data_IF_294258216434
#
_entry.id   IF_294258216434
#
_cell.length_a   1.000
_cell.length_b   1.000
_cell.length_c   1.000
_cell.angle_alpha   90.00
_cell.angle_beta   90.00
_cell.angle_gamma   90.00
#
_symmetry.space_group_name_H-M   'P 1'
#
loop_
_entity.id
_entity.type
_entity.pdbx_description
1 polymer ?
#
# COMPACT_ATOMS: atom_id res chain seq x y z
N UNK A 1 19.04 -5.80 -6.27
CA UNK A 1 17.48 -6.52 -6.28
C UNK A 1 17.30 -6.16 -5.81
N UNK A 2 17.02 -5.32 -4.34
CA UNK A 2 15.40 -5.04 -3.44
C UNK A 2 15.27 -3.42 -3.70
N UNK A 3 15.89 -3.03 -4.58
CA UNK A 3 15.89 -1.37 -5.02
C UNK A 3 14.80 -1.54 -6.36
N UNK A 4 14.75 -2.34 -6.95
CA UNK A 4 14.26 -2.56 -8.24
C UNK A 4 12.70 -3.22 -8.01
N UNK A 5 12.42 -4.50 -6.76
CA UNK A 5 11.24 -4.65 -5.97
C UNK A 5 10.70 -3.78 -5.59
N UNK A 6 11.39 -3.10 -4.46
CA UNK A 6 10.41 -1.84 -3.88
C UNK A 6 10.05 -0.50 -5.20
N UNK A 7 10.86 0.04 -6.42
CA UNK A 7 10.25 0.02 -7.56
C UNK A 7 8.78 -0.12 -7.65
N UNK A 8 8.78 -1.35 -8.49
CA UNK A 8 7.64 -2.34 -8.88
C UNK A 8 6.40 -2.35 -7.82
N UNK A 9 6.86 -2.35 -6.80
CA UNK A 9 5.67 -2.70 -5.91
C UNK A 9 5.03 -1.02 -5.70
N UNK A 10 6.11 -0.12 -5.58
CA UNK A 10 5.57 1.56 -5.51
C UNK A 10 5.03 1.78 -6.71
N UNK A 11 5.11 1.42 -8.16
CA UNK A 11 4.91 1.51 -9.43
C UNK A 11 3.32 1.03 -9.39
N UNK A 12 3.07 -0.13 -9.02
CA UNK A 12 1.94 -1.06 -9.21
C UNK A 12 0.90 -0.48 -8.65
N UNK A 13 1.27 -0.50 -6.98
CA UNK A 13 0.85 0.70 -6.48
C UNK A 13 0.16 2.10 -6.25
N UNK A 14 0.56 2.61 -7.51
CA UNK A 14 0.85 4.21 -7.43
C UNK A 14 -0.23 4.53 -7.10
N UNK A 15 -1.30 4.09 -7.02
CA UNK A 15 -2.68 4.53 -7.33
C UNK A 15 -3.99 4.00 -6.38
N UNK A 16 -3.06 3.45 -5.10
CA UNK A 16 -3.69 2.77 -3.94
C UNK A 16 -3.85 3.94 -3.35
N UNK A 17 -5.30 4.01 -2.09
CA UNK A 17 -5.85 4.85 -1.20
C UNK A 17 -4.36 5.24 -0.62
N UNK A 18 -3.72 4.22 0.52
CA UNK A 18 -2.82 4.19 0.81
C UNK A 18 -1.65 4.70 0.60
N UNK A 19 -1.10 5.08 -0.43
CA UNK A 19 0.02 5.70 -0.82
C UNK A 19 -0.05 6.88 -1.17
N UNK A 20 -1.52 7.38 -1.96
CA UNK A 20 -2.27 9.00 -1.98
C UNK A 20 -2.09 9.06 -0.90
N UNK A 21 -2.83 8.65 0.40
CA UNK A 21 -2.89 9.50 1.75
C UNK A 21 -1.53 9.84 2.47
N UNK A 22 -0.61 9.31 2.03
CA UNK A 22 1.18 9.45 3.16
C UNK A 22 1.73 10.28 1.56
N UNK A 23 1.21 11.07 0.34
CA UNK A 23 1.33 11.49 -0.52
C UNK A 23 2.63 11.10 -1.03
N UNK A 24 2.96 9.72 -1.69
CA UNK A 24 4.14 8.93 -2.30
C UNK A 24 3.44 8.36 -3.47
N UNK A 25 1.89 9.04 -4.11
CA UNK A 25 1.91 8.39 -4.98
C UNK A 25 2.17 8.93 -6.46
N UNK A 26 3.13 7.59 -6.65
CA UNK A 26 3.73 8.34 -8.41
C UNK A 26 5.19 8.46 -8.31
N UNK A 27 5.38 8.13 -7.35
CA UNK A 27 7.42 8.31 -6.81
C UNK A 27 7.40 6.83 -6.37
N UNK A 28 8.64 6.37 -7.09
CA UNK A 28 9.02 4.74 -6.71
C UNK A 28 10.70 5.34 -5.72
N UNK A 29 11.29 6.25 -5.79
CA UNK A 29 12.35 6.81 -4.98
C UNK A 29 12.30 6.38 -3.41
N UNK A 30 13.25 5.02 -3.17
CA UNK A 30 13.35 4.80 -2.06
C UNK A 30 13.87 5.43 -0.44
N UNK A 31 14.74 7.02 -1.21
CA UNK A 31 14.66 7.98 0.16
C UNK A 31 13.34 8.34 0.37
N UNK A 32 12.33 8.75 -0.77
CA UNK A 32 11.01 9.45 -0.57
C UNK A 32 10.22 8.66 0.42
N UNK A 33 10.45 7.17 -0.13
CA UNK A 33 9.40 5.85 0.64
C UNK A 33 9.91 6.28 1.94
N UNK A 34 11.28 6.44 2.38
CA UNK A 34 11.59 5.87 3.63
C UNK A 34 11.09 7.41 4.76
N UNK A 35 11.51 8.52 4.19
CA UNK A 35 10.92 9.92 4.87
C UNK A 35 9.41 10.03 5.26
N UNK A 36 8.59 9.79 3.79
CA UNK A 36 7.15 9.82 3.44
C UNK A 36 6.43 8.60 4.37
N UNK A 37 6.46 7.22 4.01
CA UNK A 37 5.67 6.76 4.77
C UNK A 37 6.58 6.25 6.28
N UNK A 38 5.19 5.90 7.48
CA UNK A 38 5.47 5.55 8.73
C UNK A 38 5.91 4.48 8.87
N UNK A 39 6.66 3.74 10.02
CA UNK A 39 6.20 2.22 10.11
C UNK A 39 4.99 2.16 10.74
N UNK A 40 3.72 1.10 10.70
CA UNK A 40 2.97 0.90 10.60
C UNK A 40 3.01 -0.35 11.63
N UNK A 41 2.02 -0.42 12.47
CA UNK A 41 1.70 -1.66 13.14
C UNK A 41 0.16 -1.66 12.63
N UNK A 42 -0.19 -3.00 12.94
CA UNK A 42 -1.34 -3.78 12.66
C UNK A 42 -2.43 -2.90 12.65
N UNK A 43 -2.75 -2.36 13.81
CA UNK A 43 -3.77 -1.34 14.18
C UNK A 43 -3.90 -0.30 13.36
N UNK A 44 -2.56 0.10 12.85
CA UNK A 44 -2.96 1.42 12.38
C UNK A 44 -3.45 1.51 10.55
N UNK A 45 -3.65 -0.05 10.16
CA UNK A 45 -4.03 -0.40 8.75
C UNK A 45 -5.18 -1.43 8.98
N UNK A 46 -5.96 -1.98 10.48
CA UNK A 46 -6.79 -2.21 10.68
C UNK A 46 -7.72 -1.85 10.25
N UNK A 47 -8.23 -0.72 10.06
CA UNK A 47 -9.40 0.22 9.61
C UNK A 47 -9.62 -0.25 7.84
N UNK A 48 -8.29 -0.22 7.28
CA UNK A 48 -8.06 -0.38 5.98
C UNK A 48 -9.02 -2.34 5.20
N UNK A 49 -8.02 -2.80 6.27
CA UNK A 49 -8.54 -4.32 6.22
C UNK A 49 -9.90 -4.46 6.77
N UNK A 50 -10.35 -4.13 7.38
CA UNK A 50 -11.81 -4.26 7.83
C UNK A 50 -12.86 -4.10 6.50
N UNK A 51 -12.44 -2.94 6.15
CA UNK A 51 -12.93 -2.21 4.67
C UNK A 51 -12.92 -3.51 3.44
N UNK A 52 -12.05 -3.84 3.47
CA UNK A 52 -11.73 -4.87 2.60
C UNK A 52 -12.51 -6.00 3.00
N UNK A 53 -12.34 -6.84 4.05
CA UNK A 53 -13.16 -7.47 4.47
C UNK A 53 -14.97 -7.33 4.29
N UNK A 54 -15.16 -6.45 4.67
CA UNK A 54 -16.73 -6.12 4.05
C UNK A 54 -17.00 -6.32 2.95
N UNK A 55 -15.90 -6.41 2.04
CA UNK A 55 -16.47 -6.50 0.56
C UNK A 55 -16.10 -5.61 -0.22
N UNK A 56 -15.14 -4.18 0.26
CA UNK A 56 -14.76 -3.19 -0.88
C UNK A 56 -13.67 -3.48 -1.77
N UNK A 57 -13.67 -3.25 -2.67
CA UNK A 57 -13.22 -3.71 -3.99
C UNK A 57 -12.01 -2.87 -4.31
N UNK A 58 -12.16 -1.64 -3.72
CA UNK A 58 -11.19 -0.26 -3.78
C UNK A 58 -9.69 -0.42 -3.68
N UNK A 59 -8.66 -0.21 -4.31
CA UNK A 59 -7.45 0.01 -4.61
C UNK A 59 -7.10 0.54 -3.43
N UNK A 60 -7.33 -0.33 -2.01
CA UNK A 60 -7.12 0.47 -0.55
C UNK A 60 -5.68 0.25 -0.32
N UNK A 61 -4.85 -0.92 0.13
CA UNK A 61 -3.86 -0.95 0.01
C UNK A 61 -3.15 -2.06 -1.10
N UNK A 62 -3.48 -2.34 -1.94
CA UNK A 62 -3.17 -3.09 -3.23
C UNK A 62 -3.86 -2.84 -4.63
N UNK A 63 -3.64 -2.44 -5.51
CA UNK A 63 -3.86 -2.24 -6.81
C UNK A 63 -4.44 -3.55 -7.78
N UNK A 64 -3.91 -4.67 -7.33
CA UNK A 64 -4.09 -6.03 -7.20
C UNK A 64 -5.84 -6.38 -6.63
N UNK A 65 -6.73 -7.22 -7.22
CA UNK A 65 -7.87 -7.50 -6.04
C UNK A 65 -7.28 -8.61 -4.72
N UNK A 66 -7.59 -8.01 -3.99
CA UNK A 66 -7.26 -9.28 -2.64
C UNK A 66 -8.03 -10.34 -2.63
N UNK A 67 -7.47 -11.86 -2.95
CA UNK A 67 -8.67 -13.08 -3.18
C UNK A 67 -8.49 -13.93 -1.83
N UNK A 68 -7.58 -13.55 -1.09
CA UNK A 68 -7.54 -14.18 0.74
C UNK A 68 -6.67 -13.77 1.78
N UNK A 69 -7.46 -13.93 2.60
CA UNK A 69 -6.65 -13.31 3.99
C UNK A 69 -5.86 -14.59 4.82
N UNK A 70 -4.55 -14.52 4.72
CA UNK A 70 -3.96 -15.78 5.39
C UNK A 70 -4.21 -15.30 6.98
N UNK A 71 -4.64 -16.37 7.85
CA UNK A 71 -4.79 -16.11 9.13
C UNK A 71 -4.18 -17.07 9.82
#
# INVERSE_FOLDING_TARGET
>A
EQEKVLADILSLNAHTEYLQKHGLAGNTDRELFKTTLPVVSYEDIRSDIHRIADGDRSSILSALPLSHFIC
#
